data_IF_538202048543
#
_entry.id   IF_538202048543
#
_cell.length_a   1.000
_cell.length_b   1.000
_cell.length_c   1.000
_cell.angle_alpha   90.00
_cell.angle_beta   90.00
_cell.angle_gamma   90.00
#
_symmetry.space_group_name_H-M   'P 1'
#
loop_
_entity.id
_entity.type
_entity.pdbx_description
1 polymer ?
#
# COMPACT_ATOMS: atom_id res chain seq x y z
N UNK A 1 -1.92 -11.72 -2.41
CA UNK A 1 -1.03 -12.37 -1.62
C UNK A 1 -0.64 -11.22 -1.54
N UNK A 2 0.30 -9.72 -2.25
CA UNK A 2 0.84 -9.01 -1.15
C UNK A 2 -0.11 -7.80 -0.06
N UNK A 3 -1.51 -7.54 -0.14
CA UNK A 3 -2.47 -6.52 0.55
C UNK A 3 -2.64 -7.03 1.68
N UNK A 4 -2.09 -9.15 2.25
CA UNK A 4 -2.16 -9.66 3.27
C UNK A 4 -1.09 -9.83 3.78
N UNK A 5 -0.26 -8.85 3.57
CA UNK A 5 1.45 -8.65 4.52
C UNK A 5 2.00 -7.21 4.25
N UNK A 6 0.84 -6.32 4.31
CA UNK A 6 0.25 -5.08 4.43
C UNK A 6 1.64 -4.25 3.63
N UNK A 7 1.81 -4.93 2.12
CA UNK A 7 2.66 -4.19 1.50
C UNK A 7 1.59 -3.35 -0.29
N UNK A 8 1.89 -1.74 0.06
CA UNK A 8 1.22 -1.38 -0.53
C UNK A 8 1.05 -1.41 -2.02
N UNK A 9 0.20 -1.57 -2.83
CA UNK A 9 0.32 -1.91 -4.47
C UNK A 9 1.31 -1.53 -5.14
N UNK A 10 1.84 -0.19 -4.95
CA UNK A 10 3.02 0.36 -6.01
C UNK A 10 4.29 -0.46 -5.04
N UNK A 11 4.30 -0.05 -4.57
CA UNK A 11 5.37 -0.69 -3.59
C UNK A 11 5.59 -2.10 -3.90
N UNK A 12 4.61 -2.84 -3.80
CA UNK A 12 5.13 -4.47 -4.08
C UNK A 12 5.33 -4.71 -5.16
N UNK A 13 4.80 -4.28 -6.69
CA UNK A 13 4.68 -4.45 -7.74
C UNK A 13 6.40 -4.03 -7.72
N UNK A 14 6.64 -2.72 -7.17
CA UNK A 14 8.32 -2.47 -7.70
C UNK A 14 9.20 -3.35 -6.85
N UNK A 15 8.76 -4.24 -5.72
CA UNK A 15 9.75 -5.21 -4.66
C UNK A 15 9.63 -6.38 -6.04
N UNK A 16 8.23 -6.74 -6.67
CA UNK A 16 8.05 -8.19 -7.13
C UNK A 16 9.10 -7.83 -8.51
N UNK A 17 8.58 -6.74 -9.08
CA UNK A 17 10.30 -6.63 -10.53
C UNK A 17 11.04 -6.83 -10.22
N UNK A 18 11.62 -6.23 -9.00
CA UNK A 18 12.91 -6.62 -9.21
C UNK A 18 13.43 -7.90 -8.18
N UNK A 19 12.60 -8.36 -7.52
CA UNK A 19 13.03 -10.05 -7.36
C UNK A 19 12.82 -10.67 -8.66
N UNK A 20 11.84 -10.46 -9.41
CA UNK A 20 12.34 -11.45 -10.90
C UNK A 20 13.94 -11.22 -11.76
N UNK A 21 14.10 -9.62 -11.68
CA UNK A 21 15.09 -9.33 -12.39
C UNK A 21 16.16 -10.04 -10.97
N UNK A 22 16.39 -10.31 -10.45
CA UNK A 22 17.44 -10.82 -9.02
C UNK A 22 17.29 -12.25 -9.48
N UNK A 23 16.12 -12.81 -10.19
CA UNK A 23 16.24 -14.34 -10.46
C UNK A 23 16.57 -14.75 -11.69
N UNK A 24 16.33 -13.36 -12.53
CA UNK A 24 16.85 -13.42 -14.00
C UNK A 24 18.57 -13.48 -13.90
N UNK A 25 19.06 -12.67 -13.15
CA UNK A 25 20.63 -12.75 -13.25
C UNK A 25 21.31 -13.79 -12.78
N UNK A 26 20.15 -14.40 -11.22
CA UNK A 26 20.72 -15.72 -11.10
C UNK A 26 20.60 -16.71 -11.77
N UNK A 27 19.59 -17.02 -13.15
CA UNK A 27 19.65 -17.86 -14.26
C UNK A 27 20.88 -17.39 -15.25
N UNK A 28 21.19 -16.09 -15.36
CA UNK A 28 22.52 -15.83 -15.96
C UNK A 28 23.78 -16.39 -15.47
N UNK A 29 24.06 -16.07 -14.53
CA UNK A 29 24.89 -16.53 -14.22
C UNK A 29 25.57 -18.31 -13.66
N UNK A 30 23.97 -18.70 -13.77
CA UNK A 30 24.28 -20.41 -14.14
C UNK A 30 24.75 -20.80 -15.91
N UNK A 31 24.25 -19.88 -16.31
CA UNK A 31 24.22 -20.11 -17.88
C UNK A 31 25.75 -19.99 -17.81
N UNK A 32 26.29 -18.75 -17.53
CA UNK A 32 27.81 -18.36 -17.14
C UNK A 32 28.53 -19.53 -16.65
N UNK A 33 28.28 -20.05 -15.28
CA UNK A 33 29.17 -21.26 -14.93
C UNK A 33 29.11 -22.54 -15.39
N UNK A 34 27.88 -22.89 -16.04
CA UNK A 34 27.97 -24.51 -17.48
C UNK A 34 28.57 -23.77 -18.72
N UNK A 35 28.43 -22.54 -19.23
CA UNK A 35 29.13 -22.31 -20.68
C UNK A 35 30.29 -21.70 -20.69
N UNK A 36 30.97 -21.52 -19.30
CA UNK A 36 32.04 -20.82 -19.05
C UNK A 36 31.66 -19.11 -19.09
N UNK A 37 32.42 -18.33 -19.47
CA UNK A 37 33.03 -17.03 -19.49
C UNK A 37 32.18 -16.51 -20.95
N UNK A 38 32.03 -17.02 -21.64
CA UNK A 38 32.07 -16.44 -23.36
C UNK A 38 30.97 -17.03 -23.54
N UNK A 39 30.39 -17.49 -22.85
CA UNK A 39 29.14 -18.21 -23.12
C UNK A 39 28.19 -17.80 -24.49
N UNK A 40 28.18 -15.93 -24.47
CA UNK A 40 27.84 -15.10 -25.32
C UNK A 40 27.98 -15.45 -26.89
N UNK A 41 29.68 -15.67 -26.91
CA UNK A 41 29.98 -16.38 -28.31
C UNK A 41 29.39 -17.33 -29.14
N UNK A 42 28.30 -18.33 -28.01
CA UNK A 42 27.42 -19.48 -28.66
C UNK A 42 25.95 -18.39 -29.19
N UNK A 43 25.86 -19.43 -30.10
CA UNK A 43 24.47 -18.94 -31.04
C UNK A 43 22.62 -18.87 -30.09
N UNK A 44 23.13 -19.89 -28.97
CA UNK A 44 21.86 -20.18 -27.82
C UNK A 44 22.03 -18.92 -27.17
N UNK A 45 23.45 -18.76 -26.44
CA UNK A 45 23.68 -17.79 -25.68
C UNK A 45 23.50 -16.24 -25.58
N UNK A 46 24.24 -15.95 -27.21
CA UNK A 46 23.76 -14.69 -27.81
C UNK A 46 21.94 -14.34 -27.77
N UNK A 47 21.17 -15.82 -28.30
CA UNK A 47 19.69 -15.92 -28.46
C UNK A 47 18.90 -15.15 -26.55
N UNK A 48 19.84 -15.96 -26.10
CA UNK A 48 19.44 -15.99 -24.38
C UNK A 48 19.81 -14.79 -23.88
N UNK A 49 20.91 -14.07 -24.25
CA UNK A 49 21.20 -12.50 -23.63
C UNK A 49 20.51 -11.81 -24.25
N UNK A 50 20.28 -12.03 -25.49
CA UNK A 50 19.15 -10.92 -26.43
C UNK A 50 17.50 -10.86 -25.65
N UNK A 51 17.23 -12.21 -25.51
CA UNK A 51 15.78 -12.34 -24.27
C UNK A 51 15.79 -11.37 -23.08
N UNK A 52 17.45 -12.05 -22.68
CA UNK A 52 17.68 -11.76 -20.98
C UNK A 52 17.12 -10.01 -20.94
N UNK A 53 17.67 -9.29 -21.91
CA UNK A 53 17.97 -7.68 -22.41
C UNK A 53 16.34 -7.11 -21.96
N UNK A 54 15.53 -7.61 -23.33
CA UNK A 54 14.57 -7.21 -23.68
C UNK A 54 14.05 -7.60 -22.30
N UNK A 55 13.88 -8.84 -21.84
CA UNK A 55 13.05 -9.03 -20.06
C UNK A 55 13.25 -8.14 -19.69
N UNK A 56 14.33 -7.45 -19.34
CA UNK A 56 14.68 -6.32 -18.53
C UNK A 56 14.44 -5.32 -18.48
N UNK A 57 13.94 -5.16 -19.82
CA UNK A 57 13.77 -3.46 -20.05
C UNK A 57 12.35 -3.36 -19.94
N UNK A 58 11.52 -5.03 -20.32
CA UNK A 58 9.59 -5.27 -20.01
C UNK A 58 9.89 -4.67 -17.47
N UNK A 59 10.68 -5.32 -17.33
CA UNK A 59 10.67 -5.23 -15.71
C UNK A 59 11.27 -3.38 -15.41
N UNK A 60 11.73 -2.45 -15.97
CA UNK A 60 11.49 -1.12 -15.81
C UNK A 60 10.24 -0.52 -14.95
N UNK A 61 11.18 -0.40 -13.53
CA UNK A 61 9.90 0.37 -12.52
C UNK A 61 9.96 1.25 -12.57
N UNK A 62 11.04 2.39 -13.47
CA UNK A 62 10.77 3.61 -13.56
C UNK A 62 9.64 4.24 -13.83
N UNK A 63 8.99 3.51 -14.32
CA UNK A 63 7.57 3.95 -15.12
C UNK A 63 6.29 3.69 -13.93
N UNK A 64 6.77 2.67 -13.19
CA UNK A 64 5.74 2.13 -11.84
C UNK A 64 5.76 3.86 -10.87
N UNK A 65 7.11 3.96 -10.62
CA UNK A 65 7.34 5.24 -10.01
C UNK A 65 7.08 6.15 -10.21
N UNK A 66 7.27 6.94 -11.92
CA UNK A 66 6.22 8.20 -12.61
C UNK A 66 4.94 8.46 -11.71
N UNK A 67 4.14 7.13 -12.54
CA UNK A 67 3.11 7.10 -12.28
C UNK A 67 2.36 7.73 -10.97
N UNK A 68 2.46 6.65 -9.78
CA UNK A 68 3.32 6.81 -8.66
C UNK A 68 3.13 8.47 -7.90
N UNK A 69 4.56 8.62 -8.37
CA UNK A 69 4.22 10.27 -8.25
C UNK A 69 3.36 11.84 -8.41
N UNK A 70 3.08 11.11 -9.94
CA UNK A 70 2.18 11.72 -10.62
C UNK A 70 0.65 12.01 -9.78
N UNK A 71 0.34 10.77 -9.21
CA UNK A 71 -1.18 10.29 -8.73
C UNK A 71 -1.36 11.01 -7.16
N UNK A 72 0.40 10.49 -6.78
CA UNK A 72 -0.05 11.58 -5.38
C UNK A 72 0.09 13.18 -5.11
N UNK A 73 0.78 13.59 -6.71
CA UNK A 73 1.15 15.04 -6.72
C UNK A 73 -0.62 15.71 -7.00
N UNK A 74 -1.82 14.15 -8.11
CA UNK A 74 -2.73 14.93 -7.96
C UNK A 74 -3.78 15.27 -7.29
N UNK A 75 -3.78 14.36 -5.95
CA UNK A 75 -4.13 14.02 -4.77
C UNK A 75 -4.34 15.06 -3.70
N UNK A 76 -3.37 15.25 -3.71
CA UNK A 76 -2.77 16.99 -2.57
C UNK A 76 -3.30 16.13 -1.27
N UNK A 77 -2.58 14.96 -0.99
CA UNK A 77 -3.41 14.68 0.52
C UNK A 77 -2.78 15.41 1.64
N UNK A 78 -4.43 15.87 2.33
CA UNK A 78 -3.75 17.46 3.47
C UNK A 78 -4.46 16.28 4.38
N UNK A 79 -3.79 16.12 6.06
CA UNK A 79 -4.54 15.28 6.97
C UNK A 79 -5.00 17.14 7.85
N UNK A 80 -6.05 17.64 7.27
CA UNK A 80 -6.41 18.45 7.71
C UNK A 80 -8.02 18.48 7.70
N UNK A 81 -8.74 18.85 9.04
CA UNK A 81 -10.28 18.81 8.29
C UNK A 81 -11.02 18.40 10.00
N UNK A 82 -12.06 18.05 10.15
CA UNK A 82 -13.03 17.56 11.07
C UNK A 82 -12.82 16.00 10.99
N UNK A 83 -12.66 15.93 12.59
CA UNK A 83 -12.25 14.72 12.52
C UNK A 83 -13.74 13.11 12.78
N UNK A 84 -14.68 13.80 13.01
CA UNK A 84 -15.61 12.64 13.28
C UNK A 84 -16.68 13.29 11.61
N UNK A 85 -17.22 12.30 10.95
CA UNK A 85 -17.82 12.45 10.02
C UNK A 85 -19.30 12.04 10.75
N UNK A 86 -20.51 12.23 9.75
CA UNK A 86 -21.69 11.53 10.22
C UNK A 86 -21.96 10.93 8.86
N UNK A 87 -21.64 9.55 8.99
CA UNK A 87 -21.92 8.71 7.85
C UNK A 87 -23.54 8.17 7.68
N UNK A 88 -24.39 8.14 7.05
CA UNK A 88 -25.60 7.74 6.25
C UNK A 88 -25.29 5.93 6.41
N UNK A 89 -25.73 5.56 6.89
CA UNK A 89 -25.42 3.96 6.17
C UNK A 89 -26.94 3.52 5.53
N UNK A 90 -26.73 3.00 4.32
CA UNK A 90 -28.18 3.31 3.28
C UNK A 90 -28.45 1.98 3.61
N UNK A 91 -27.69 1.12 3.99
CA UNK A 91 -28.01 -1.09 3.44
C UNK A 91 -28.76 -0.87 5.64
N UNK A 92 -28.65 -0.05 6.16
CA UNK A 92 -29.48 -0.25 7.54
C UNK A 92 -30.49 0.81 7.85
N UNK A 93 -31.55 1.24 6.56
CA UNK A 93 -32.54 1.97 6.17
C UNK A 93 -32.01 3.19 6.77
N UNK A 94 -30.89 3.86 5.99
CA UNK A 94 -30.56 5.63 6.16
C UNK A 94 -30.14 5.93 7.86
N UNK A 95 -30.08 5.02 8.61
CA UNK A 95 -29.48 5.09 10.19
C UNK A 95 -28.23 6.53 10.15
N UNK A 96 -28.24 7.03 10.75
CA UNK A 96 -26.90 7.75 10.68
C UNK A 96 -25.74 7.16 12.18
N UNK A 97 -25.03 7.06 11.45
CA UNK A 97 -23.42 6.54 12.38
C UNK A 97 -22.26 7.32 12.06
N UNK A 98 -21.98 7.46 13.49
CA UNK A 98 -20.60 7.96 13.57
C UNK A 98 -19.34 7.51 12.87
N UNK A 99 -18.97 8.24 12.50
CA UNK A 99 -17.51 7.18 11.37
C UNK A 99 -16.73 8.50 11.97
N UNK A 100 -15.67 8.22 11.71
CA UNK A 100 -13.67 9.45 12.11
C UNK A 100 -13.25 8.94 10.81
N UNK A 101 -13.50 10.13 10.04
CA UNK A 101 -12.88 10.72 8.69
C UNK A 101 -11.75 10.84 8.88
N UNK A 102 -11.08 9.55 8.47
CA UNK A 102 -9.61 9.05 8.29
C UNK A 102 -9.52 8.38 6.61
N UNK A 103 -9.27 8.80 5.64
CA UNK A 103 -8.69 8.16 4.32
C UNK A 103 -7.55 7.07 4.42
N UNK A 104 -8.11 5.86 4.24
CA UNK A 104 -7.10 4.90 3.81
C UNK A 104 -6.33 5.19 3.06
N UNK A 105 -6.18 5.94 2.01
CA UNK A 105 -4.90 6.20 0.76
C UNK A 105 -3.93 7.28 1.84
N UNK A 106 -4.01 7.62 2.92
CA UNK A 106 -2.95 7.95 3.90
C UNK A 106 -2.48 7.19 4.29
N UNK A 107 -3.00 5.89 4.58
CA UNK A 107 -1.94 4.59 5.08
C UNK A 107 -1.03 4.09 4.09
N UNK A 108 -1.52 4.15 2.78
CA UNK A 108 -1.08 3.96 1.88
C UNK A 108 0.12 4.51 1.45
N UNK A 109 -0.20 5.96 1.69
CA UNK A 109 1.34 6.27 1.02
C UNK A 109 2.30 6.81 2.23
N UNK A 110 2.38 6.85 3.33
CA UNK A 110 3.29 6.45 3.99
C UNK A 110 4.07 5.06 4.12
N UNK A 111 3.21 4.28 4.22
CA UNK A 111 3.59 2.99 3.57
C UNK A 111 4.62 2.89 2.26
N UNK A 112 3.71 3.39 0.95
CA UNK A 112 4.98 3.60 0.33
C UNK A 112 6.20 4.47 0.35
N UNK A 113 5.58 5.72 0.76
CA UNK A 113 6.86 6.64 0.50
C UNK A 113 8.12 5.84 1.47
N UNK A 114 7.55 5.12 2.53
CA UNK A 114 8.85 4.11 3.24
C UNK A 114 9.51 3.22 2.57
N UNK A 115 8.68 1.97 1.82
CA UNK A 115 9.46 1.75 0.75
C UNK A 115 10.02 2.30 -0.03
N UNK A 116 9.56 3.52 -0.99
CA UNK A 116 10.36 3.72 -2.02
C UNK A 116 11.83 4.64 -1.78
N UNK A 117 11.28 4.85 -0.59
CA UNK A 117 13.05 5.80 0.54
C UNK A 117 13.98 4.45 0.72
N UNK A 118 13.32 3.16 1.20
CA UNK A 118 14.23 1.91 1.17
C UNK A 118 15.08 1.55 -0.20
N UNK A 119 14.02 1.35 -1.61
CA UNK A 119 14.30 1.69 -2.99
C UNK A 119 15.05 2.31 -3.17
N UNK A 120 15.76 3.77 -2.30
CA UNK A 120 16.81 4.48 -2.99
C UNK A 120 16.22 4.93 -3.82
N UNK A 121 14.58 5.60 -3.97
CA UNK A 121 14.06 6.22 -5.02
C UNK A 121 14.10 7.81 -4.31
N UNK A 122 14.31 8.63 -5.27
CA UNK A 122 14.14 10.09 -4.64
C UNK A 122 12.75 10.48 -4.40
N UNK A 123 12.38 10.43 -3.10
CA UNK A 123 10.37 10.96 -2.78
C UNK A 123 10.75 12.43 -2.44
N UNK A 124 9.82 13.63 -3.63
CA UNK A 124 10.04 14.71 -2.68
C UNK A 124 9.69 15.24 -1.57
N UNK A 125 10.00 15.65 -1.30
CA UNK A 125 10.39 16.43 0.79
C UNK A 125 8.64 16.90 0.73
N UNK A 126 8.28 17.49 -0.14
CA UNK A 126 6.61 17.43 -0.03
C UNK A 126 5.92 16.15 0.99
N UNK A 127 5.97 15.05 -0.17
CA UNK A 127 5.77 13.82 0.05
C UNK A 127 5.99 13.24 1.25
N UNK A 128 7.55 13.49 1.86
CA UNK A 128 7.83 13.17 2.78
C UNK A 128 7.46 13.89 4.31
N UNK A 129 6.70 14.87 4.28
CA UNK A 129 6.57 15.69 5.03
C UNK A 129 5.57 15.64 5.58
N UNK A 130 4.03 15.18 4.46
CA UNK A 130 2.99 14.63 4.59
C UNK A 130 3.14 13.32 5.08
N UNK A 131 3.71 12.63 5.07
CA UNK A 131 3.74 11.01 5.19
C UNK A 131 4.16 10.89 6.67
N UNK A 132 5.58 11.44 7.38
CA UNK A 132 5.72 11.83 8.86
C UNK A 132 4.04 12.03 9.16
N UNK A 133 3.22 13.52 8.98
CA UNK A 133 2.43 13.85 9.79
C UNK A 133 1.76 12.31 10.04
N UNK A 134 1.06 12.08 8.96
CA UNK A 134 0.40 10.94 8.34
C UNK A 134 0.24 9.86 9.98
N UNK A 135 2.05 9.44 9.97
CA UNK A 135 2.41 8.53 10.25
C UNK A 135 2.23 8.59 11.84
N UNK A 136 2.01 10.02 12.46
CA UNK A 136 2.05 10.23 13.63
C UNK A 136 0.49 10.12 14.24
N UNK A 137 -0.61 10.31 13.17
CA UNK A 137 -1.89 10.73 13.52
C UNK A 137 -2.12 9.37 13.42
N UNK A 138 -1.78 8.67 13.17
CA UNK A 138 -2.70 7.13 12.52
C UNK A 138 -2.95 6.47 13.34
N UNK A 139 -1.80 6.16 14.67
CA UNK A 139 -2.31 5.39 15.93
C UNK A 139 -3.27 6.14 16.54
N UNK A 140 -4.07 7.49 16.78
CA UNK A 140 -5.14 7.85 17.10
C UNK A 140 -6.11 7.70 16.09
N UNK A 141 -6.09 7.73 15.06
CA UNK A 141 -7.00 7.55 14.43
C UNK A 141 -7.49 6.15 14.57
N UNK A 142 -6.47 5.58 14.65
CA UNK A 142 -7.14 3.91 14.45
C UNK A 142 -7.86 3.37 16.15
N UNK A 143 -7.37 4.33 16.83
CA UNK A 143 -8.09 4.07 18.15
C UNK A 143 -9.36 4.81 18.14
N UNK A 144 -9.60 5.74 17.86
CA UNK A 144 -11.00 6.04 17.64
C UNK A 144 -11.78 5.36 16.41
N UNK A 145 -11.28 4.88 15.61
CA UNK A 145 -12.08 4.38 14.41
C UNK A 145 -12.28 2.63 14.79
N UNK A 146 -11.84 2.14 16.15
CA UNK A 146 -12.06 1.03 17.11
C UNK A 146 -12.92 1.02 18.02
N UNK A 147 -13.05 2.36 18.86
CA UNK A 147 -13.55 2.59 19.84
C UNK A 147 -15.11 3.17 19.04
N UNK A 148 -15.29 3.79 17.98
CA UNK A 148 -16.32 4.37 17.61
C UNK A 148 -17.31 3.17 16.85
N UNK A 149 -16.07 2.36 16.47
CA UNK A 149 -17.12 1.16 16.08
C UNK A 149 -17.03 -0.09 17.07
N UNK A 150 -16.84 -0.27 18.14
CA UNK A 150 -17.29 -1.56 19.24
C UNK A 150 -18.18 -0.47 19.59
N UNK A 151 -18.29 0.90 20.29
CA UNK A 151 -19.21 1.63 20.32
C UNK A 151 -21.08 1.13 19.66
N UNK A 152 -20.48 1.62 18.05
CA UNK A 152 -22.01 0.84 17.43
C UNK A 152 -21.87 -0.71 17.53
N UNK A 153 -21.60 -1.60 17.79
CA UNK A 153 -21.51 -2.80 18.10
C UNK A 153 -22.44 -3.09 19.26
N UNK A 154 -21.69 -2.57 20.44
CA UNK A 154 -22.38 -2.76 21.36
C UNK A 154 -23.82 -2.30 21.52
N UNK A 155 -23.65 -0.95 21.02
CA UNK A 155 -25.55 -0.11 20.82
C UNK A 155 -26.38 -1.21 19.83
N UNK A 156 -25.73 -1.50 18.92
CA UNK A 156 -26.47 -2.67 18.35
C UNK A 156 -27.04 -4.39 19.16
N UNK A 157 -25.74 -4.76 19.89
CA UNK A 157 -26.37 -5.91 20.29
C UNK A 157 -27.24 -5.49 22.28
N UNK A 158 -27.17 -4.58 22.55
CA UNK A 158 -28.01 -4.13 23.65
C UNK A 158 -28.98 -3.96 23.18
N UNK A 159 -29.57 -3.12 21.72
CA UNK A 159 -30.63 -2.73 21.00
C UNK A 159 -31.80 -4.34 20.51
N UNK A 160 -30.79 -5.01 20.62
CA UNK A 160 -31.41 -6.78 20.21
C UNK A 160 -31.58 -7.29 21.39
N UNK A 161 -31.41 -6.98 22.88
CA UNK A 161 -31.26 -7.37 24.19
C UNK A 161 -32.40 -7.34 24.87
N UNK A 162 -33.52 -6.62 24.00
CA UNK A 162 -35.13 -6.67 24.36
C UNK A 162 -35.32 -5.62 25.83
N UNK A 163 -36.27 -6.31 26.88
CA UNK A 163 -36.33 -5.51 28.01
C UNK A 163 -35.13 -5.10 29.01
N UNK A 164 -34.42 -6.37 29.19
CA UNK A 164 -32.81 -6.12 29.86
C UNK A 164 -31.95 -4.55 29.59
N UNK A 165 -32.25 -4.49 28.10
CA UNK A 165 -31.49 -3.46 27.75
C UNK A 165 -31.73 -1.74 28.77
N UNK A 166 -32.63 -1.72 29.09
CA UNK A 166 -33.11 -0.67 29.96
C UNK A 166 -32.13 -0.74 31.25
N UNK A 167 -31.79 -1.54 31.83
CA UNK A 167 -30.49 -1.65 32.44
C UNK A 167 -29.14 -1.38 32.41
N UNK A 168 -28.88 -0.89 31.19
CA UNK A 168 -27.62 -0.16 30.57
C UNK A 168 -27.90 1.13 29.78
N UNK A 169 -29.39 1.31 29.77
CA UNK A 169 -29.54 2.66 29.00
C UNK A 169 -29.42 3.00 30.45
N UNK A 170 -28.88 3.85 31.29
CA UNK A 170 -29.06 4.71 32.92
C UNK A 170 -29.34 5.90 32.17
#
# INVERSE_FOLDING_TARGET
>A
MAQLRDLPPVSGAIIWARQIEFQLDGYMRKVEAVLGPDWTLHAEGHKLQEESELFKQKLDTSRIYDAWLNDVGRRKISISGQLFDIARVRSAGGILELAVNFDPQVITLFKETRNLTWQSYSVPHAVTTVSKDAKRVYPYAVSLMESVRTLSQTLRQISAMGEESVLLNG
#
